data_IF_511776979758
#
_entry.id   IF_511776979758
#
_cell.length_a   1.000
_cell.length_b   1.000
_cell.length_c   1.000
_cell.angle_alpha   90.00
_cell.angle_beta   90.00
_cell.angle_gamma   90.00
#
_symmetry.space_group_name_H-M   'P 1'
#
loop_
_entity.id
_entity.type
_entity.pdbx_description
1 polymer ?
#
# COMPACT_ATOMS: atom_id res chain seq x y z
N UNK A 1 -16.64 -45.21 -48.88
CA UNK A 1 -15.98 -44.68 -49.51
C UNK A 1 -14.58 -44.66 -48.78
N UNK A 2 -14.63 -44.33 -47.58
CA UNK A 2 -12.95 -44.54 -46.88
C UNK A 2 -13.02 -45.85 -46.31
N UNK A 3 -13.71 -46.48 -45.54
CA UNK A 3 -13.68 -48.05 -45.41
C UNK A 3 -12.93 -49.14 -46.62
N UNK A 4 -13.26 -48.77 -47.69
CA UNK A 4 -13.08 -49.46 -48.55
C UNK A 4 -11.81 -49.13 -49.08
N UNK A 5 -11.06 -47.64 -49.15
CA UNK A 5 -9.60 -46.98 -48.92
C UNK A 5 -9.00 -48.04 -48.27
N UNK A 6 -9.36 -48.08 -46.66
CA UNK A 6 -8.57 -48.85 -45.75
C UNK A 6 -8.17 -50.45 -45.78
N UNK A 7 -9.26 -51.13 -46.70
CA UNK A 7 -8.78 -52.39 -46.96
C UNK A 7 -8.01 -52.15 -48.47
N UNK A 8 -8.17 -51.33 -49.67
CA UNK A 8 -7.44 -51.09 -50.50
C UNK A 8 -5.87 -50.40 -50.48
N UNK A 9 -5.56 -50.16 -49.51
CA UNK A 9 -4.41 -49.55 -48.93
C UNK A 9 -3.58 -50.65 -47.72
N UNK A 10 -4.54 -51.15 -46.90
CA UNK A 10 -3.89 -52.51 -46.13
C UNK A 10 -4.02 -52.50 -44.79
N UNK A 11 -4.48 -51.00 -44.56
CA UNK A 11 -4.24 -50.73 -43.08
C UNK A 11 -4.58 -48.79 -42.59
N UNK A 12 -5.05 -49.24 -41.54
CA UNK A 12 -5.92 -47.22 -41.09
C UNK A 12 -4.21 -46.73 -41.37
N UNK A 13 -3.06 -47.51 -40.79
CA UNK A 13 -1.45 -47.14 -40.99
C UNK A 13 -0.96 -46.81 -42.39
N UNK A 14 -2.20 -47.26 -43.15
CA UNK A 14 -1.62 -46.74 -45.17
C UNK A 14 -2.45 -45.48 -45.36
N UNK A 15 -3.05 -44.96 -44.46
CA UNK A 15 -4.14 -43.71 -45.26
C UNK A 15 -2.83 -42.63 -44.84
N UNK A 16 -2.97 -41.98 -46.07
CA UNK A 16 -2.82 -40.19 -45.83
C UNK A 16 -3.27 -39.52 -44.49
N UNK A 17 -2.54 -38.41 -44.22
CA UNK A 17 -3.38 -37.64 -43.39
C UNK A 17 -4.38 -36.91 -43.52
N UNK A 18 -4.99 -37.08 -44.68
CA UNK A 18 -6.46 -36.25 -45.23
C UNK A 18 -7.23 -37.26 -45.02
N UNK A 19 -7.09 -38.67 -45.59
CA UNK A 19 -7.83 -39.80 -45.39
C UNK A 19 -7.99 -40.23 -44.00
N UNK A 20 -6.72 -40.22 -43.54
CA UNK A 20 -6.58 -40.60 -41.54
C UNK A 20 -7.96 -39.58 -40.92
N UNK A 21 -7.82 -38.27 -41.42
CA UNK A 21 -8.60 -37.46 -40.63
C UNK A 21 -10.45 -37.63 -40.90
N UNK A 22 -10.32 -38.12 -42.62
CA UNK A 22 -11.58 -37.98 -42.76
C UNK A 22 -12.30 -40.12 -42.36
N UNK A 23 -11.28 -40.71 -41.63
CA UNK A 23 -11.81 -41.65 -41.51
C UNK A 23 -11.94 -41.59 -39.56
N UNK A 24 -10.91 -40.95 -38.83
CA UNK A 24 -11.43 -40.66 -37.47
C UNK A 24 -12.53 -39.64 -37.95
N UNK A 25 -13.11 -39.02 -38.16
CA UNK A 25 -15.04 -38.26 -38.50
C UNK A 25 -15.68 -38.93 -38.72
N UNK A 26 -15.03 -39.93 -39.47
CA UNK A 26 -16.21 -40.93 -40.00
C UNK A 26 -16.55 -41.84 -39.07
N UNK A 27 -15.50 -42.58 -38.36
CA UNK A 27 -15.60 -43.74 -37.30
C UNK A 27 -15.55 -43.24 -35.74
N UNK A 28 -15.06 -42.10 -35.33
CA UNK A 28 -14.03 -41.79 -34.16
C UNK A 28 -13.11 -43.22 -33.49
N UNK A 29 -12.08 -44.11 -34.30
CA UNK A 29 -11.19 -44.68 -33.23
C UNK A 29 -10.87 -44.06 -32.44
N UNK A 30 -10.74 -44.51 -31.32
CA UNK A 30 -10.12 -44.42 -29.68
C UNK A 30 -8.77 -44.08 -30.23
N UNK A 31 -7.81 -44.76 -30.77
CA UNK A 31 -6.68 -43.91 -31.09
C UNK A 31 -6.30 -43.88 -32.02
N UNK A 32 -6.86 -43.49 -33.19
CA UNK A 32 -6.81 -42.93 -34.70
C UNK A 32 -5.69 -41.59 -34.82
N UNK A 33 -6.29 -40.73 -34.04
CA UNK A 33 -5.57 -39.31 -33.06
C UNK A 33 -4.03 -40.03 -32.76
N UNK A 34 -4.01 -40.44 -31.55
CA UNK A 34 -2.43 -41.19 -31.70
C UNK A 34 -1.46 -41.40 -32.19
N UNK A 35 -2.22 -42.30 -32.92
CA UNK A 35 -1.57 -42.65 -34.21
C UNK A 35 -0.88 -41.97 -35.10
N UNK A 36 -1.61 -40.97 -35.40
CA UNK A 36 -1.53 -39.85 -36.45
C UNK A 36 -0.20 -39.01 -35.34
N UNK A 37 -0.29 -38.53 -34.27
CA UNK A 37 0.45 -37.96 -33.56
C UNK A 37 1.85 -38.90 -33.66
N UNK A 38 2.14 -39.72 -33.34
CA UNK A 38 3.19 -41.32 -33.21
C UNK A 38 3.68 -40.87 -34.57
N UNK A 39 2.84 -40.68 -35.57
CA UNK A 39 3.73 -40.91 -36.64
C UNK A 39 4.97 -39.43 -36.90
N UNK A 40 4.14 -38.57 -36.92
CA UNK A 40 4.48 -37.23 -37.06
C UNK A 40 5.84 -37.06 -36.15
N UNK A 41 5.61 -37.32 -34.86
CA UNK A 41 6.90 -37.77 -34.04
C UNK A 41 8.03 -38.56 -34.66
N UNK A 42 7.58 -39.51 -35.12
CA UNK A 42 8.54 -40.85 -35.88
C UNK A 42 9.02 -39.74 -36.79
N UNK A 43 8.74 -39.16 -37.60
CA UNK A 43 9.32 -38.38 -38.77
C UNK A 43 9.92 -36.81 -37.84
N UNK A 44 9.83 -36.17 -37.21
CA UNK A 44 10.01 -35.40 -36.53
C UNK A 44 11.98 -35.53 -36.02
N UNK A 45 11.48 -37.60 -35.08
CA UNK A 45 12.58 -37.70 -34.53
C UNK A 45 13.73 -38.36 -35.64
N UNK A 46 13.33 -38.93 -36.70
CA UNK A 46 14.63 -39.45 -37.94
C UNK A 46 15.06 -38.11 -38.62
N UNK A 47 14.16 -37.26 -38.92
CA UNK A 47 14.55 -36.20 -39.33
C UNK A 47 15.94 -35.30 -38.47
N UNK A 48 15.73 -35.36 -37.23
CA UNK A 48 16.53 -34.94 -35.96
C UNK A 48 17.35 -35.60 -36.11
N UNK A 49 17.38 -36.59 -36.19
CA UNK A 49 18.49 -37.80 -35.93
C UNK A 49 19.26 -37.54 -37.85
N UNK A 50 18.99 -37.13 -38.83
CA UNK A 50 19.76 -37.25 -39.70
C UNK A 50 20.14 -35.97 -39.80
N UNK A 51 20.07 -34.41 -38.99
CA UNK A 51 20.37 -33.34 -38.68
C UNK A 51 21.53 -33.54 -37.56
N UNK A 52 21.30 -34.31 -36.40
CA UNK A 52 22.47 -34.75 -35.38
C UNK A 52 23.49 -35.07 -36.15
N UNK A 53 23.62 -36.14 -37.29
CA UNK A 53 24.96 -37.09 -37.71
C UNK A 53 25.57 -35.65 -38.77
N UNK A 54 24.51 -34.68 -39.09
CA UNK A 54 25.67 -33.44 -39.71
C UNK A 54 26.23 -32.58 -38.63
N UNK A 55 27.97 -32.85 -38.44
CA UNK A 55 27.98 -32.44 -37.34
C UNK A 55 28.35 -30.93 -37.73
N UNK A 56 28.34 -30.27 -38.46
CA UNK A 56 28.74 -29.07 -39.26
C UNK A 56 27.29 -27.99 -38.77
N UNK A 57 26.37 -28.86 -39.34
CA UNK A 57 25.14 -28.09 -38.87
C UNK A 57 24.14 -28.54 -37.51
N UNK A 58 24.49 -29.14 -36.99
CA UNK A 58 24.00 -29.36 -35.10
C UNK A 58 25.39 -28.80 -35.01
N UNK A 59 26.42 -28.46 -34.43
CA UNK A 59 27.37 -27.84 -34.25
C UNK A 59 26.64 -26.05 -34.33
N UNK A 60 26.66 -26.16 -35.60
CA UNK A 60 25.69 -24.60 -36.02
C UNK A 60 25.09 -24.37 -34.95
N UNK A 61 24.04 -25.09 -35.07
CA UNK A 61 21.98 -25.24 -34.00
C UNK A 61 22.57 -24.62 -32.80
N UNK A 62 23.91 -25.69 -31.88
CA UNK A 62 24.14 -25.33 -30.82
C UNK A 62 24.69 -24.29 -30.33
N UNK A 63 25.49 -23.76 -31.21
CA UNK A 63 25.93 -22.73 -30.89
C UNK A 63 25.16 -21.26 -30.78
N UNK A 64 24.00 -21.63 -31.66
CA UNK A 64 22.57 -20.64 -31.52
C UNK A 64 22.24 -20.62 -30.45
N UNK A 65 21.56 -22.04 -30.22
CA UNK A 65 21.02 -22.10 -28.70
C UNK A 65 21.64 -21.78 -27.72
N UNK A 66 22.91 -22.02 -27.29
CA UNK A 66 23.53 -20.98 -26.54
C UNK A 66 23.39 -19.82 -26.57
N UNK A 67 24.27 -19.45 -27.70
CA UNK A 67 23.84 -17.63 -27.16
C UNK A 67 22.52 -17.26 -27.08
N UNK A 68 21.58 -17.54 -27.43
CA UNK A 68 20.14 -17.60 -27.14
C UNK A 68 19.78 -17.70 -25.54
N UNK A 69 20.16 -18.84 -25.05
CA UNK A 69 20.30 -19.05 -24.05
C UNK A 69 20.90 -17.86 -22.56
N UNK A 70 22.34 -18.09 -23.07
CA UNK A 70 23.04 -16.71 -22.41
C UNK A 70 22.04 -15.47 -22.35
N UNK A 71 21.79 -14.65 -23.85
CA UNK A 71 20.96 -13.51 -24.04
C UNK A 71 20.05 -13.60 -22.81
N UNK A 72 18.82 -14.84 -23.12
CA UNK A 72 17.87 -15.28 -21.72
C UNK A 72 18.42 -15.11 -20.43
N UNK A 73 19.33 -16.06 -20.41
CA UNK A 73 19.75 -15.70 -19.01
C UNK A 73 19.99 -14.04 -18.62
N UNK A 74 21.04 -13.16 -19.56
CA UNK A 74 21.44 -12.24 -18.97
C UNK A 74 20.02 -11.24 -18.98
N UNK A 75 19.26 -11.61 -19.43
CA UNK A 75 17.96 -10.61 -19.52
C UNK A 75 17.09 -11.21 -18.41
N UNK A 76 16.92 -12.14 -17.87
CA UNK A 76 16.37 -12.70 -16.60
C UNK A 76 16.86 -12.27 -15.53
N UNK A 77 18.13 -11.51 -15.29
CA UNK A 77 18.73 -11.70 -14.38
C UNK A 77 19.25 -9.68 -14.40
N UNK A 78 18.69 -9.32 -15.36
CA UNK A 78 18.65 -7.83 -15.65
C UNK A 78 17.54 -7.32 -15.24
N UNK A 79 16.62 -7.72 -15.25
CA UNK A 79 15.28 -7.79 -14.88
C UNK A 79 15.20 -8.24 -13.12
N UNK A 80 15.39 -9.02 -13.24
CA UNK A 80 15.59 -9.86 -11.80
C UNK A 80 15.84 -8.03 -10.65
N UNK A 81 17.16 -8.09 -10.84
CA UNK A 81 17.99 -6.68 -10.51
C UNK A 81 17.31 -5.35 -10.14
N UNK A 82 16.59 -5.28 -11.63
CA UNK A 82 15.18 -4.06 -11.95
C UNK A 82 14.40 -4.32 -10.93
N UNK A 83 13.52 -5.02 -11.15
CA UNK A 83 12.52 -5.39 -9.69
C UNK A 83 12.97 -5.11 -8.63
N UNK A 84 14.28 -5.69 -8.17
CA UNK A 84 14.59 -5.55 -6.70
C UNK A 84 14.82 -4.52 -6.24
N UNK A 85 15.70 -3.50 -7.19
CA UNK A 85 15.98 -2.37 -6.86
C UNK A 85 14.64 -1.20 -6.95
N UNK A 86 14.09 -1.46 -7.97
CA UNK A 86 12.37 -0.97 -7.82
C UNK A 86 11.45 -0.96 -6.43
N UNK A 87 11.45 -2.41 -6.36
CA UNK A 87 11.07 -2.74 -5.12
C UNK A 87 11.73 -1.94 -3.51
N UNK A 88 12.83 -1.97 -4.07
CA UNK A 88 13.49 -1.40 -2.10
C UNK A 88 13.40 0.69 -2.76
N UNK A 89 13.67 0.35 -3.47
CA UNK A 89 13.62 2.39 -3.74
C UNK A 89 11.91 3.10 -3.59
N UNK A 90 11.28 1.96 -3.86
CA UNK A 90 9.88 2.19 -3.76
C UNK A 90 9.32 2.43 -1.95
N UNK A 91 9.73 1.07 -1.55
CA UNK A 91 9.45 0.70 -0.65
C UNK A 91 9.99 2.07 0.84
N UNK A 92 11.83 2.08 0.35
CA UNK A 92 12.39 3.24 1.03
C UNK A 92 11.65 4.60 1.20
N UNK A 93 11.32 5.27 -0.22
CA UNK A 93 11.06 6.08 -0.27
C UNK A 93 9.30 6.33 0.15
N UNK A 94 8.54 5.24 0.37
CA UNK A 94 7.10 5.18 1.10
C UNK A 94 7.13 5.04 2.38
N UNK A 95 8.36 4.51 2.94
CA UNK A 95 8.46 4.51 4.55
C UNK A 95 8.96 6.15 5.09
N UNK A 96 10.06 6.43 4.11
CA UNK A 96 10.04 8.03 4.56
C UNK A 96 9.41 8.95 4.50
N UNK A 97 8.56 8.81 3.65
CA UNK A 97 7.54 9.88 3.35
C UNK A 97 6.05 9.25 4.42
N UNK A 98 6.12 8.46 4.58
CA UNK A 98 5.36 7.82 5.39
C UNK A 98 5.11 8.49 7.07
N UNK A 99 6.36 8.19 7.27
CA UNK A 99 7.22 8.77 8.62
C UNK A 99 7.28 9.92 8.97
N UNK A 100 7.85 10.98 7.82
CA UNK A 100 7.91 12.12 7.57
C UNK A 100 6.40 13.19 7.81
N UNK A 101 5.38 12.46 6.78
CA UNK A 101 4.28 12.91 6.51
C UNK A 101 3.12 12.50 7.57
N UNK A 102 3.01 11.35 8.39
CA UNK A 102 2.30 10.55 9.04
C UNK A 102 2.57 11.07 10.95
N UNK A 103 4.27 10.82 11.05
CA UNK A 103 4.77 10.80 12.28
C UNK A 103 5.07 11.93 12.97
N UNK A 104 5.72 12.69 12.07
CA UNK A 104 6.32 13.87 12.56
C UNK A 104 5.36 15.45 12.29
N UNK A 105 5.02 15.72 11.42
CA UNK A 105 3.39 16.59 11.09
C UNK A 105 2.43 16.11 12.01
N UNK A 106 1.92 14.96 12.21
CA UNK A 106 0.93 14.58 13.24
C UNK A 106 1.64 14.79 15.09
N UNK A 107 2.70 14.55 15.27
CA UNK A 107 2.96 14.88 16.74
C UNK A 107 3.40 16.17 16.94
N UNK A 108 4.08 17.61 15.64
CA UNK A 108 4.30 18.52 16.23
C UNK A 108 2.93 19.16 15.97
N UNK A 109 1.99 18.81 15.30
CA UNK A 109 0.55 19.42 15.04
C UNK A 109 -0.18 19.17 16.88
N UNK A 110 -0.23 17.92 17.56
CA UNK A 110 -0.30 17.14 18.51
C UNK A 110 0.29 18.12 19.82
N UNK A 111 1.54 18.11 19.69
CA UNK A 111 2.40 18.96 20.55
C UNK A 111 1.63 20.37 20.72
N UNK A 112 2.10 20.47 19.86
CA UNK A 112 1.61 22.06 19.61
C UNK A 112 0.24 23.03 20.21
N UNK A 113 -0.61 22.15 19.62
CA UNK A 113 -1.92 22.16 20.10
C UNK A 113 -2.20 21.79 21.53
N UNK A 114 -1.20 20.67 22.06
CA UNK A 114 -1.65 19.98 23.80
C UNK A 114 -0.92 21.30 24.84
N UNK A 115 0.37 21.78 24.30
CA UNK A 115 1.13 22.89 25.11
C UNK A 115 0.14 23.86 24.59
N UNK A 116 -0.72 24.49 23.65
CA UNK A 116 -1.01 25.92 23.77
C UNK A 116 -2.43 26.00 24.66
N UNK A 117 -3.37 24.67 24.46
CA UNK A 117 -4.55 24.09 25.68
C UNK A 117 -3.71 24.17 27.17
N UNK A 118 -2.90 23.60 26.97
CA UNK A 118 -2.53 23.60 28.42
C UNK A 118 -1.85 24.93 29.33
N UNK A 119 -1.29 25.47 28.43
CA UNK A 119 -0.91 26.89 28.57
C UNK A 119 -1.73 27.71 29.03
N UNK A 120 -2.81 27.87 28.21
CA UNK A 120 -4.13 28.59 28.61
C UNK A 120 -5.13 28.66 29.57
N UNK A 121 -5.12 27.33 29.92
CA UNK A 121 -6.24 26.46 30.71
C UNK A 121 -4.99 26.85 32.48
N UNK A 122 -4.05 26.61 32.40
CA UNK A 122 -2.43 26.87 33.31
C UNK A 122 -2.88 28.53 33.81
N UNK A 123 -2.75 29.02 32.46
CA UNK A 123 -2.75 30.61 32.95
C UNK A 123 -4.44 31.01 33.43
N UNK A 124 -5.50 30.48 32.87
CA UNK A 124 -6.49 30.78 34.28
C UNK A 124 -6.74 30.44 35.26
N UNK A 125 -6.62 29.40 35.49
CA UNK A 125 -6.43 28.39 36.92
C UNK A 125 -5.53 29.35 37.83
N UNK A 126 -3.97 29.53 36.89
CA UNK A 126 -3.65 30.64 37.98
C UNK A 126 -3.92 32.31 38.19
N UNK A 127 -4.99 32.51 37.22
CA UNK A 127 -5.41 34.02 37.62
C UNK A 127 -6.79 33.81 38.57
N UNK A 128 -7.07 32.61 38.99
CA UNK A 128 -8.48 32.64 39.60
C UNK A 128 -7.73 32.51 41.04
N UNK A 129 -6.96 31.36 40.61
CA UNK A 129 -6.02 31.38 42.67
C UNK A 129 -5.39 32.19 43.23
N UNK A 130 -4.93 33.37 42.24
CA UNK A 130 -3.95 34.61 42.52
C UNK A 130 -5.17 35.42 43.07
N UNK A 131 -6.41 35.65 42.53
CA UNK A 131 -7.69 36.16 42.87
C UNK A 131 -8.46 36.30 44.26
N UNK A 132 -8.73 34.69 44.41
CA UNK A 132 -8.65 34.22 45.58
C UNK A 132 -7.91 34.52 46.83
N UNK A 133 -6.75 34.17 46.34
CA UNK A 133 -6.02 34.39 48.01
C UNK A 133 -5.78 36.35 47.65
N UNK A 134 -5.97 36.85 46.57
CA UNK A 134 -5.88 38.34 47.11
C UNK A 134 -6.86 38.57 47.94
N UNK A 135 -8.37 38.20 47.83
CA UNK A 135 -9.63 38.66 48.22
C UNK A 135 -9.55 37.63 49.56
N UNK A 136 -8.84 36.72 49.82
CA UNK A 136 -8.43 36.10 50.88
C UNK A 136 -8.08 37.10 51.76
N UNK A 137 -6.70 37.49 51.77
CA UNK A 137 -5.82 39.01 52.09
C UNK A 137 -6.34 40.14 52.68
N UNK A 138 -7.24 40.75 51.65
CA UNK A 138 -7.82 42.05 51.76
C UNK A 138 -9.42 42.03 52.30
N UNK A 139 -9.53 41.10 52.33
CA UNK A 139 -11.28 41.27 52.53
C UNK A 139 -11.74 40.31 53.80
N UNK A 140 -10.55 38.90 53.89
CA UNK A 140 -10.30 37.74 54.58
C UNK A 140 -11.92 37.10 54.68
N UNK A 141 -12.06 37.05 53.28
CA UNK A 141 -13.25 36.34 52.98
C UNK A 141 -12.53 35.20 52.00
N UNK A 142 -13.62 33.88 51.96
CA UNK A 142 -12.87 32.67 51.07
C UNK A 142 -14.42 32.35 50.79
N UNK A 143 -14.53 32.46 49.03
CA UNK A 143 -16.16 32.31 48.82
C UNK A 143 -15.51 31.54 47.37
N UNK A 144 -15.74 30.51 47.16
CA UNK A 144 -15.71 29.45 45.60
C UNK A 144 -17.06 30.77 44.31
N UNK A 145 -17.17 31.75 44.91
CA UNK A 145 -17.99 32.50 43.63
C UNK A 145 -16.89 32.74 42.41
N UNK A 146 -15.99 32.83 42.77
CA UNK A 146 -14.55 33.37 41.81
C UNK A 146 -14.81 32.02 40.41
N UNK A 147 -14.92 30.66 41.03
CA UNK A 147 -15.30 29.86 40.23
C UNK A 147 -16.28 29.72 39.01
N UNK A 148 -17.08 30.50 39.51
CA UNK A 148 -18.27 30.60 38.80
C UNK A 148 -18.75 31.67 37.96
N UNK A 149 -17.20 32.82 37.97
CA UNK A 149 -16.95 34.03 36.95
C UNK A 149 -16.88 33.37 35.42
N UNK A 150 -17.17 33.75 34.31
CA UNK A 150 -15.96 33.92 32.95
C UNK A 150 -14.98 34.61 33.36
N UNK A 151 -13.77 34.26 32.44
CA UNK A 151 -12.63 34.70 32.39
C UNK A 151 -12.47 36.03 32.56
N UNK A 152 -13.26 36.74 31.75
CA UNK A 152 -13.09 37.94 31.40
C UNK A 152 -13.59 38.82 32.66
N UNK A 153 -14.27 38.04 33.60
CA UNK A 153 -15.21 39.01 34.66
C UNK A 153 -13.73 38.60 35.78
N UNK A 154 -13.12 37.50 35.55
CA UNK A 154 -11.79 37.03 36.73
C UNK A 154 -10.88 38.51 36.34
N UNK A 155 -10.48 38.38 34.93
CA UNK A 155 -9.20 39.70 34.78
C UNK A 155 -9.82 40.65 35.33
N UNK A 156 -10.71 41.31 34.83
CA UNK A 156 -11.53 42.50 35.80
C UNK A 156 -11.38 43.10 37.21
N UNK A 157 -11.90 41.68 38.07
CA UNK A 157 -11.50 41.63 39.36
C UNK A 157 -10.49 42.02 39.69
N UNK A 158 -9.39 41.22 38.95
CA UNK A 158 -8.04 41.08 39.66
C UNK A 158 -7.67 42.50 39.59
N UNK A 159 -8.31 44.11 38.90
CA UNK A 159 -7.61 44.88 38.06
C UNK A 159 -8.59 45.95 39.36
N UNK A 160 -10.22 45.38 39.64
CA UNK A 160 -10.68 46.67 40.72
C UNK A 160 -10.84 46.39 41.90
N UNK A 161 -10.11 44.78 42.33
CA UNK A 161 -9.49 44.35 43.88
C UNK A 161 -8.95 45.57 44.50
N UNK A 162 -7.81 46.20 43.75
CA UNK A 162 -6.71 47.28 44.58
C UNK A 162 -7.63 48.76 44.65
N UNK A 163 -8.74 48.85 44.06
CA UNK A 163 -9.68 50.19 44.07
C UNK A 163 -10.90 50.13 45.46
N UNK A 164 -11.27 48.64 45.33
CA UNK A 164 -12.55 48.28 46.29
C UNK A 164 -12.10 48.27 47.63
N UNK A 165 -12.49 49.04 48.45
CA UNK A 165 -12.68 48.88 50.18
C UNK A 165 -13.73 47.46 50.59
N UNK A 166 -14.27 46.90 49.79
CA UNK A 166 -14.79 46.33 50.60
C UNK A 166 -15.17 45.20 49.60
N UNK A 167 -15.78 43.79 49.73
CA UNK A 167 -16.10 42.46 48.79
C UNK A 167 -17.09 42.81 48.27
N UNK A 168 -17.90 43.36 48.84
CA UNK A 168 -19.22 43.62 48.40
C UNK A 168 -19.46 44.84 47.26
N UNK A 169 -18.42 45.91 47.60
CA UNK A 169 -18.15 46.83 46.29
C UNK A 169 -17.55 46.29 45.17
N UNK A 170 -16.65 45.31 45.20
CA UNK A 170 -15.93 44.57 44.29
C UNK A 170 -16.89 43.49 43.71
N UNK A 171 -18.14 43.06 43.94
CA UNK A 171 -19.10 41.75 43.55
C UNK A 171 -20.36 43.21 42.85
N UNK A 172 -20.71 44.24 43.85
CA UNK A 172 -21.40 44.98 42.11
C UNK A 172 -20.86 45.56 41.35
N UNK A 173 -19.35 45.58 41.79
CA UNK A 173 -18.68 46.61 40.47
C UNK A 173 -18.88 45.47 39.00
N UNK A 174 -18.59 44.28 39.57
CA UNK A 174 -18.83 43.54 38.42
C UNK A 174 -20.28 43.38 38.21
N UNK A 175 -21.24 43.15 38.42
CA UNK A 175 -22.84 42.51 38.03
C UNK A 175 -22.81 44.17 37.04
N UNK A 176 -22.20 45.32 37.11
CA UNK A 176 -22.52 46.40 36.53
C UNK A 176 -21.75 46.49 34.87
N UNK A 177 -21.13 45.41 35.02
CA UNK A 177 -20.40 45.35 33.66
C UNK A 177 -21.11 43.68 33.13
N UNK A 178 -22.35 43.18 33.09
CA UNK A 178 -23.24 42.41 32.02
C UNK A 178 -23.65 43.17 31.11
N UNK A 179 -22.50 43.50 29.99
CA UNK A 179 -23.15 43.84 28.53
C UNK A 179 -24.29 42.93 27.93
N UNK A 180 -25.18 43.46 27.88
CA UNK A 180 -26.24 42.89 27.05
C UNK A 180 -25.71 42.70 25.49
#
# INVERSE_FOLDING_TARGET
MIRQRVKEVGGIENLTEFETFCYVLAYNPGDAILNMKRRMVNVAMEKYNEMREDGSLFSWAESIEFAERAVQANLREQTAEAERLGLEKGFQKGLEQGIEKGIVKGLEKGIEKGIEKGMEKGLEKGKRALLKSQIAHKYGKEDDWINTLPDHQVEDAILHILECDTYDALKDRLKGKEVK
#
